data_IF_592802000127
#
_entry.id   IF_592802000127
#
_cell.length_a   1.000
_cell.length_b   1.000
_cell.length_c   1.000
_cell.angle_alpha   90.00
_cell.angle_beta   90.00
_cell.angle_gamma   90.00
#
_symmetry.space_group_name_H-M   'P 1'
#
loop_
_entity.id
_entity.type
_entity.pdbx_description
1 polymer ?
#
# COMPACT_ATOMS: atom_id res chain seq x y z
N UNK A 1 5.47 -4.93 -14.02
CA UNK A 1 6.96 -4.66 -13.96
C UNK A 1 7.13 -3.27 -13.84
N UNK A 2 7.01 -2.32 -14.06
CA UNK A 2 7.34 -0.83 -14.49
C UNK A 2 6.72 -0.26 -13.19
N UNK A 3 5.12 -0.52 -13.00
CA UNK A 3 4.79 0.02 -11.73
C UNK A 3 5.46 -0.85 -10.07
N UNK A 4 5.81 -1.78 -9.84
CA UNK A 4 6.47 -2.40 -9.12
C UNK A 4 8.27 -1.37 -9.31
N UNK A 5 9.14 -1.60 -10.15
CA UNK A 5 9.87 -0.62 -10.19
C UNK A 5 10.02 0.67 -9.77
N UNK A 6 8.83 1.36 -10.32
CA UNK A 6 8.68 3.13 -9.93
C UNK A 6 8.36 2.79 -8.28
N UNK A 7 7.52 1.17 -7.77
CA UNK A 7 7.37 2.15 -6.50
C UNK A 7 8.54 1.50 -5.71
N UNK A 8 9.33 0.27 -6.17
CA UNK A 8 10.41 0.50 -5.10
C UNK A 8 11.48 1.84 -5.36
N UNK A 9 11.61 1.74 -6.27
CA UNK A 9 12.72 3.10 -6.68
C UNK A 9 11.72 4.43 -5.65
N UNK A 10 10.82 4.44 -5.36
CA UNK A 10 10.13 5.23 -4.71
C UNK A 10 10.45 4.85 -2.75
N UNK A 11 10.28 3.75 -2.77
CA UNK A 11 10.86 3.53 -1.44
C UNK A 11 12.16 3.57 -0.90
N UNK A 12 13.02 2.64 -2.09
CA UNK A 12 14.69 3.03 -2.01
C UNK A 12 15.00 4.53 -1.61
N UNK A 13 14.17 5.68 -2.56
CA UNK A 13 14.99 6.85 -2.31
C UNK A 13 14.37 7.43 -1.16
N UNK A 14 13.20 7.10 -0.63
CA UNK A 14 12.64 7.33 1.11
C UNK A 14 13.94 7.00 2.08
N UNK A 15 13.66 5.83 1.96
CA UNK A 15 14.06 4.52 3.04
C UNK A 15 15.49 3.96 3.11
N UNK A 16 16.01 4.23 1.86
CA UNK A 16 17.32 3.27 1.56
C UNK A 16 18.15 3.25 1.92
N UNK A 17 18.26 4.87 2.61
CA UNK A 17 19.48 5.24 3.58
C UNK A 17 19.80 4.37 4.76
N UNK A 18 18.79 3.75 5.37
CA UNK A 18 18.67 2.77 6.65
C UNK A 18 18.64 1.28 6.52
N UNK A 19 19.10 0.76 5.23
CA UNK A 19 18.48 -0.56 4.86
C UNK A 19 20.08 -0.89 4.07
N UNK A 20 20.26 -2.39 4.33
CA UNK A 20 20.87 -3.09 4.00
C UNK A 20 20.87 -3.41 2.17
N UNK A 21 21.94 -4.11 1.97
CA UNK A 21 21.88 -4.59 0.50
C UNK A 21 20.45 -5.88 0.51
N UNK A 22 20.95 -6.43 1.36
CA UNK A 22 19.99 -8.04 1.33
C UNK A 22 18.40 -7.33 2.14
N UNK A 23 18.10 -6.40 2.97
CA UNK A 23 17.24 -5.92 3.56
C UNK A 23 16.04 -5.22 2.45
N UNK A 24 16.93 -4.25 1.11
CA UNK A 24 16.50 -3.65 -0.01
C UNK A 24 16.23 -4.73 -1.01
N UNK A 25 16.82 -5.99 -0.89
CA UNK A 25 16.42 -6.72 -1.68
C UNK A 25 14.83 -7.86 -1.21
N UNK A 26 14.97 -7.70 0.10
CA UNK A 26 13.36 -8.33 0.56
C UNK A 26 12.72 -7.06 0.43
N UNK A 27 12.90 -5.60 0.59
CA UNK A 27 11.45 -4.87 0.40
C UNK A 27 11.39 -4.73 -1.48
N UNK A 28 12.15 -4.65 -2.05
CA UNK A 28 12.00 -5.05 -3.71
C UNK A 28 10.94 -6.15 -4.06
N UNK A 29 11.45 -7.41 -3.31
CA UNK A 29 10.12 -8.83 -3.53
C UNK A 29 9.37 -8.03 -2.79
N UNK A 30 8.86 -7.29 -1.39
CA UNK A 30 7.62 -7.52 -1.28
C UNK A 30 6.83 -6.21 -1.61
N UNK A 31 7.60 -5.41 -2.49
CA UNK A 31 6.72 -4.64 -3.62
C UNK A 31 6.22 -5.42 -4.41
N UNK A 32 7.39 -6.12 -5.06
CA UNK A 32 6.42 -6.78 -6.19
C UNK A 32 5.28 -7.99 -5.71
N UNK A 33 5.30 -8.71 -4.82
CA UNK A 33 3.86 -9.21 -4.26
C UNK A 33 2.69 -8.49 -3.71
N UNK A 34 3.44 -7.14 -2.96
CA UNK A 34 2.16 -6.26 -2.91
C UNK A 34 1.03 -5.94 -4.46
N UNK A 35 2.24 -5.36 -5.40
CA UNK A 35 1.75 -5.09 -6.46
C UNK A 35 0.95 -6.26 -7.52
N UNK A 36 1.14 -7.06 -7.47
CA UNK A 36 0.15 -8.43 -7.80
C UNK A 36 -0.58 -8.42 -7.04
N UNK A 37 -0.84 -8.56 -5.98
CA UNK A 37 -1.62 -8.33 -5.10
C UNK A 37 -3.07 -7.14 -5.04
N UNK A 38 -2.54 -6.16 -5.18
CA UNK A 38 -3.26 -4.87 -5.96
C UNK A 38 -3.84 -4.58 -7.10
N UNK A 39 -2.94 -5.60 -8.29
CA UNK A 39 -4.08 -5.76 -9.22
C UNK A 39 -5.33 -6.84 -9.55
N UNK A 40 -5.07 -7.91 -8.63
CA UNK A 40 -6.04 -8.50 -8.02
C UNK A 40 -7.28 -7.90 -7.34
N UNK A 41 -6.76 -6.94 -6.50
CA UNK A 41 -7.91 -5.80 -5.86
C UNK A 41 -8.90 -5.39 -6.82
N UNK A 42 -7.48 -4.18 -7.72
CA UNK A 42 -8.21 -3.58 -8.92
C UNK A 42 -9.17 -4.09 -9.28
N UNK A 43 -9.41 -5.80 -9.81
CA UNK A 43 -10.32 -6.14 -10.64
C UNK A 43 -11.64 -6.31 -9.75
N UNK A 44 -11.58 -5.66 -8.97
CA UNK A 44 -12.74 -5.91 -7.91
C UNK A 44 -13.73 -4.22 -8.30
N UNK A 45 -14.83 -4.58 -8.69
CA UNK A 45 -15.90 -3.64 -9.22
C UNK A 45 -16.45 -2.81 -8.06
N UNK A 46 -15.85 -1.98 -7.40
CA UNK A 46 -16.74 -1.26 -6.47
C UNK A 46 -17.61 -0.11 -6.66
N UNK A 47 -18.97 0.07 -6.25
CA UNK A 47 -19.79 0.89 -6.61
C UNK A 47 -19.73 2.24 -5.81
N UNK A 48 -20.27 3.25 -5.95
CA UNK A 48 -20.31 4.55 -5.16
C UNK A 48 -20.97 4.41 -3.31
N UNK A 49 -21.69 3.08 -3.77
CA UNK A 49 -22.33 2.91 -2.03
C UNK A 49 -21.27 1.95 -1.22
N UNK A 50 -20.40 1.37 -1.94
CA UNK A 50 -19.74 0.49 -1.14
C UNK A 50 -18.52 1.41 -0.61
N UNK A 51 -19.03 1.94 0.90
CA UNK A 51 -18.41 2.42 1.98
C UNK A 51 -17.59 1.59 2.77
N UNK A 52 -16.16 2.64 2.76
CA UNK A 52 -15.15 2.04 3.83
C UNK A 52 -15.38 1.02 4.69
N UNK A 53 -15.06 0.00 5.53
CA UNK A 53 -14.82 -0.55 6.64
C UNK A 53 -15.03 0.53 7.58
N UNK A 54 -14.15 1.23 7.94
CA UNK A 54 -13.83 2.09 8.55
C UNK A 54 -14.52 3.80 8.28
N UNK A 55 -15.59 3.79 8.50
CA UNK A 55 -16.16 5.35 8.08
C UNK A 55 -15.45 6.02 9.57
N UNK A 56 -15.64 7.28 9.19
CA UNK A 56 -15.45 8.48 9.74
C UNK A 56 -16.43 8.72 10.84
N UNK A 57 -15.98 8.99 11.90
CA UNK A 57 -17.32 9.05 12.49
C UNK A 57 -16.39 10.67 13.77
N UNK A 58 -16.98 11.69 13.71
CA UNK A 58 -16.63 12.76 14.39
C UNK A 58 -16.71 12.77 15.82
N UNK A 59 -15.87 12.26 16.60
CA UNK A 59 -16.09 12.19 18.24
C UNK A 59 -17.24 13.55 18.55
N UNK A 60 -17.95 13.36 19.13
CA UNK A 60 -19.11 13.66 19.96
C UNK A 60 -19.56 13.03 21.68
N UNK A 61 -19.43 14.30 22.36
CA UNK A 61 -19.09 13.98 24.11
C UNK A 61 -20.26 13.38 24.42
N UNK A 62 -21.31 13.30 23.83
CA UNK A 62 -22.69 12.89 23.75
C UNK A 62 -22.75 10.94 23.09
N UNK A 63 -21.77 10.51 22.98
CA UNK A 63 -21.59 9.40 22.67
C UNK A 63 -20.95 8.35 23.53
N UNK A 64 -19.76 8.66 24.18
CA UNK A 64 -19.03 8.41 25.34
C UNK A 64 -19.26 7.46 27.07
#
# INVERSE_FOLDING_TARGET
MAEAEELFELVRSRYGARLTAEELAEVKSGVERITEMVQALRAFKLDARDEPMHQFRPYRSEEA
#
